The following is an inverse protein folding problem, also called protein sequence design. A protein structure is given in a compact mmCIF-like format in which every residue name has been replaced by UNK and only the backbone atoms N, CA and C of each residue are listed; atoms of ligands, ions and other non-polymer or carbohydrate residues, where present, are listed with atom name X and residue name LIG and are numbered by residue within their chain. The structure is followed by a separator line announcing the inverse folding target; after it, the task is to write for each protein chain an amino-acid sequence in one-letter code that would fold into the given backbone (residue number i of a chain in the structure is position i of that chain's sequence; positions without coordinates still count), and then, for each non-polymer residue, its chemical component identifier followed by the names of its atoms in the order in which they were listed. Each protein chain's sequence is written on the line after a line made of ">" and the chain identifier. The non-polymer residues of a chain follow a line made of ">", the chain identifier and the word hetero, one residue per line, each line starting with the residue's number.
data_IF_153602504960
#
_entry.id   IF_153602504960
#
_cell.length_a   1.000
_cell.length_b   1.000
_cell.length_c   1.000
_cell.angle_alpha   90.00
_cell.angle_beta   90.00
_cell.angle_gamma   90.00
#
_symmetry.space_group_name_H-M   'P 1'
#
loop_
_entity.id
_entity.type
_entity.pdbx_description
1 polymer ?
#
# COMPACT_ATOMS: atom_id res chain seq x y z
N UNK A 1 -2.65 -26.49 -0.86
CA UNK A 1 -3.71 -25.94 -1.93
C UNK A 1 -4.46 -25.31 -0.92
N UNK A 2 -4.17 -24.34 0.10
CA UNK A 2 -5.04 -23.45 0.86
C UNK A 2 -4.56 -22.01 0.65
N UNK A 3 -5.07 -22.11 -0.19
CA UNK A 3 -5.21 -20.56 -1.29
C UNK A 3 -6.16 -19.41 0.21
N UNK A 4 -4.91 -18.15 0.51
CA UNK A 4 -5.22 -17.19 0.91
C UNK A 4 -6.78 -17.13 1.03
N UNK A 5 -6.91 -17.21 2.24
CA UNK A 5 -8.45 -16.80 3.01
C UNK A 5 -8.84 -15.18 3.04
N UNK A 6 -7.49 -14.66 3.61
CA UNK A 6 -7.24 -13.32 3.89
C UNK A 6 -7.73 -12.28 2.61
N UNK A 7 -7.33 -12.72 1.45
CA UNK A 7 -7.70 -12.04 -0.11
C UNK A 7 -8.08 -12.10 -0.46
N UNK A 8 -9.64 -12.97 -0.70
CA UNK A 8 -10.56 -12.71 -0.92
C UNK A 8 -11.85 -12.12 0.39
N UNK A 9 -11.20 -12.26 1.44
CA UNK A 9 -11.76 -11.39 2.47
C UNK A 9 -12.00 -9.67 2.44
N UNK A 10 -10.26 -9.27 1.73
CA UNK A 10 -10.19 -8.15 1.51
C UNK A 10 -10.93 -7.41 0.47
N UNK A 11 -10.91 -8.24 -0.73
CA UNK A 11 -12.00 -8.27 -2.14
C UNK A 11 -13.58 -8.04 -1.63
N UNK A 12 -13.67 -9.15 -1.15
CA UNK A 12 -15.34 -8.77 -0.49
C UNK A 12 -15.88 -7.56 -0.02
N UNK A 13 -14.77 -6.96 1.04
CA UNK A 13 -14.97 -5.46 1.50
C UNK A 13 -14.77 -4.40 0.95
N UNK A 14 -13.67 -4.27 -0.30
CA UNK A 14 -13.30 -3.36 -1.02
C UNK A 14 -14.26 -2.94 -2.10
N UNK A 15 -14.67 -1.22 -1.89
CA UNK A 15 -15.93 -0.70 -2.77
C UNK A 15 -14.87 0.33 -3.24
N UNK A 16 -15.42 0.90 -4.58
CA UNK A 16 -14.90 2.22 -5.22
C UNK A 16 -14.90 3.47 -3.86
N UNK A 17 -16.15 3.57 -3.04
CA UNK A 17 -16.12 4.52 -2.34
C UNK A 17 -15.44 4.19 -0.84
N UNK A 18 -14.99 3.08 -0.62
CA UNK A 18 -13.91 3.10 0.47
C UNK A 18 -12.71 3.69 -0.16
N UNK A 19 -12.24 4.00 -1.47
CA UNK A 19 -10.98 4.36 -1.58
C UNK A 19 -10.65 5.93 -1.54
N UNK A 20 -11.95 6.27 -1.23
CA UNK A 20 -12.57 8.05 -0.97
C UNK A 20 -12.13 8.34 0.41
N UNK A 21 -12.31 7.16 1.19
CA UNK A 21 -11.94 7.17 2.90
C UNK A 21 -10.68 6.84 3.48
N UNK A 22 -9.59 7.51 3.45
CA UNK A 22 -8.04 7.02 3.33
C UNK A 22 -8.06 6.56 4.95
N UNK A 23 -8.87 7.17 6.31
CA UNK A 23 -8.94 6.88 6.96
C UNK A 23 -9.23 5.12 7.63
N UNK A 24 -10.02 4.71 7.04
CA UNK A 24 -10.34 3.29 7.07
C UNK A 24 -9.27 2.18 6.52
N UNK A 25 -8.77 2.50 5.30
CA UNK A 25 -7.58 1.82 4.38
C UNK A 25 -6.01 2.71 5.24
N UNK A 26 -5.91 3.16 5.76
CA UNK A 26 -4.82 3.69 6.97
C UNK A 26 -5.16 2.56 8.30
N UNK A 27 -6.18 2.61 8.82
CA UNK A 27 -6.04 1.63 9.96
C UNK A 27 -6.03 0.17 9.32
N UNK A 28 -6.55 -0.16 8.47
CA UNK A 28 -6.46 -1.43 7.89
C UNK A 28 -4.76 -1.56 7.57
N UNK A 29 -4.21 -0.92 6.78
CA UNK A 29 -2.53 -0.92 6.64
C UNK A 29 -1.79 -0.81 7.60
N UNK A 30 -1.84 -0.08 8.75
CA UNK A 30 -1.55 -0.02 10.25
C UNK A 30 -1.71 -1.50 10.81
N UNK A 31 -2.63 -2.11 10.97
CA UNK A 31 -2.76 -2.98 11.55
C UNK A 31 -2.36 -4.54 11.04
N UNK A 32 -2.61 -4.51 9.57
CA UNK A 32 -1.89 -5.83 8.69
C UNK A 32 -0.41 -5.23 9.21
N UNK A 33 0.34 -4.02 9.10
CA UNK A 33 1.82 -3.96 9.55
C UNK A 33 1.77 -4.66 10.80
N UNK A 34 1.04 -4.05 11.60
CA UNK A 34 1.75 -4.41 13.30
C UNK A 34 1.69 -5.97 13.12
N UNK A 35 0.53 -6.90 12.89
CA UNK A 35 -0.20 -7.84 13.23
C UNK A 35 1.50 -9.00 12.01
N UNK A 36 1.75 -8.45 10.81
CA UNK A 36 3.13 -9.28 9.75
C UNK A 36 4.10 -8.94 10.22
N UNK A 37 5.01 -7.74 10.04
CA UNK A 37 5.97 -7.24 10.10
C UNK A 37 6.76 -6.49 11.02
N UNK A 38 5.97 -5.63 12.21
CA UNK A 38 6.13 -5.15 13.48
C UNK A 38 6.16 -6.74 14.37
N UNK A 39 5.50 -7.51 13.88
CA UNK A 39 5.55 -8.61 14.65
C UNK A 39 6.71 -9.70 14.69
N UNK A 40 7.02 -9.70 13.51
CA UNK A 40 8.58 -10.33 13.44
C UNK A 40 9.52 -10.66 14.38
N UNK A 41 10.19 -9.44 15.17
CA UNK A 41 11.04 -9.51 16.57
C UNK A 41 10.19 -10.67 17.16
N UNK A 42 8.97 -10.74 17.85
CA UNK A 42 8.56 -11.71 18.23
C UNK A 42 7.67 -12.72 18.08
N UNK A 43 7.32 -12.98 16.84
CA UNK A 43 7.06 -14.11 15.89
C UNK A 43 8.07 -15.16 15.64
N UNK A 44 9.22 -14.85 15.18
CA UNK A 44 10.36 -15.76 14.89
C UNK A 44 11.24 -16.49 16.26
N UNK A 45 10.75 -17.76 16.71
CA UNK A 45 11.48 -18.20 17.58
C UNK A 45 12.91 -18.89 16.77
N UNK A 46 13.67 -18.77 18.58
CA UNK A 46 15.30 -18.78 18.43
C UNK A 46 15.39 -20.05 17.06
N UNK A 47 14.84 -21.03 16.66
CA UNK A 47 14.85 -21.96 15.72
C UNK A 47 13.67 -22.49 14.56
N UNK A 48 13.83 -22.05 13.20
CA UNK A 48 12.81 -23.09 12.58
C UNK A 48 11.98 -22.70 11.81
N UNK A 49 11.62 -21.48 12.30
CA UNK A 49 10.03 -20.87 11.21
C UNK A 49 10.05 -19.80 10.46
N UNK A 50 10.90 -19.59 9.94
CA UNK A 50 11.43 -18.56 8.76
C UNK A 50 10.29 -18.76 7.65
N UNK A 51 10.07 -20.13 6.72
CA UNK A 51 10.12 -20.50 5.65
C UNK A 51 8.30 -20.32 5.82
N UNK A 52 7.82 -20.44 7.50
CA UNK A 52 6.13 -21.00 7.85
C UNK A 52 5.87 -19.09 7.62
N UNK A 53 6.68 -18.59 8.51
CA UNK A 53 6.33 -16.95 8.96
C UNK A 53 6.43 -15.95 7.64
N UNK A 54 7.23 -16.52 6.89
CA UNK A 54 7.24 -15.92 5.61
C UNK A 54 6.18 -16.26 4.41
N UNK A 55 5.47 -18.11 4.55
CA UNK A 55 4.67 -18.23 3.22
C UNK A 55 3.25 -18.00 3.81
N UNK A 56 3.08 -17.96 5.27
CA UNK A 56 1.77 -18.35 5.87
C UNK A 56 1.20 -17.16 6.26
N UNK A 57 2.09 -16.18 6.51
CA UNK A 57 1.90 -14.42 7.49
C UNK A 57 2.32 -13.12 6.66
N UNK A 58 3.80 -12.89 5.78
CA UNK A 58 4.43 -12.30 5.67
C UNK A 58 3.90 -11.89 4.40
N UNK A 59 3.95 -12.46 3.62
CA UNK A 59 4.11 -12.59 2.16
C UNK A 59 2.17 -12.25 1.84
N UNK A 60 1.27 -13.72 2.44
CA UNK A 60 -0.14 -12.71 1.85
C UNK A 60 -0.62 -11.48 2.48
N UNK A 61 0.08 -10.83 3.42
CA UNK A 61 -0.51 -9.95 4.30
C UNK A 61 0.09 -8.89 3.08
N UNK A 62 1.60 -8.95 2.59
CA UNK A 62 2.20 -8.06 1.15
C UNK A 62 1.05 -7.79 0.19
N UNK A 63 0.94 -9.35 -0.37
CA UNK A 63 -0.17 -9.14 -1.36
C UNK A 63 -1.56 -8.73 -0.83
N UNK A 64 -1.95 -8.64 -0.13
CA UNK A 64 -3.28 -7.61 0.67
C UNK A 64 -2.98 -6.45 0.16
N UNK A 65 -2.33 -6.22 0.99
CA UNK A 65 -1.82 -4.87 0.57
C UNK A 65 -1.62 -4.15 -0.17
N UNK A 66 -0.10 -4.89 -1.40
CA UNK A 66 -0.75 -4.55 -2.56
C UNK A 66 -1.94 -4.33 -2.93
N UNK A 67 -2.41 -5.22 -3.62
CA UNK A 67 -3.60 -5.36 -3.82
C UNK A 67 -4.43 -4.34 -3.49
N UNK A 68 -4.85 -3.93 -2.64
CA UNK A 68 -5.52 -2.59 -2.21
C UNK A 68 -5.21 -1.31 -2.67
N UNK A 69 -3.45 -1.16 -2.18
CA UNK A 69 -3.06 0.02 -3.36
C UNK A 69 -3.53 0.17 -4.51
N UNK A 70 -3.11 -1.23 -5.25
CA UNK A 70 -3.23 -1.06 -6.87
C UNK A 70 -4.93 -0.83 -7.04
N UNK A 71 -5.66 -1.38 -6.66
CA UNK A 71 -7.19 -1.43 -6.74
C UNK A 71 -7.70 0.32 -6.46
N UNK A 72 -6.93 0.55 -5.54
CA UNK A 72 -7.36 2.29 -5.30
C UNK A 72 -7.19 3.00 -6.48
N UNK A 73 -5.40 2.86 -6.68
CA UNK A 73 -4.64 3.38 -7.83
C UNK A 73 -6.12 3.66 -9.49
N UNK A 74 -6.51 2.21 -9.72
CA UNK A 74 -7.02 1.85 -10.71
C UNK A 74 -8.51 2.68 -10.51
N UNK A 75 -9.15 2.74 -8.97
CA UNK A 75 -10.25 3.31 -9.09
C UNK A 75 -9.82 4.77 -9.47
N UNK A 76 -9.37 5.31 -8.48
CA UNK A 76 -8.41 6.46 -8.93
C UNK A 76 -8.67 7.48 -10.30
N UNK A 77 -7.97 6.56 -11.15
CA UNK A 77 -7.62 6.75 -12.30
C UNK A 77 -9.07 6.33 -13.30
N UNK A 78 -9.98 6.05 -12.89
CA UNK A 78 -10.78 5.57 -13.64
C UNK A 78 -12.08 7.01 -13.06
N UNK A 79 -12.30 7.53 -11.89
CA UNK A 79 -12.84 8.92 -11.79
C UNK A 79 -12.37 9.76 -12.64
N UNK A 80 -11.20 9.76 -12.27
CA UNK A 80 -10.41 11.23 -12.92
C UNK A 80 -11.12 11.20 -14.58
N UNK A 81 -10.82 9.76 -15.43
CA UNK A 81 -11.60 10.00 -16.73
C UNK A 81 -12.91 9.87 -16.94
N UNK A 82 -13.54 9.68 -15.84
CA UNK A 82 -14.84 10.23 -15.95
C UNK A 82 -15.13 11.71 -15.63
N UNK A 83 -14.52 12.56 -14.69
CA UNK A 83 -14.68 13.55 -14.64
C UNK A 83 -14.38 14.45 -15.24
N UNK A 84 -13.26 14.02 -16.56
CA UNK A 84 -12.97 14.88 -17.88
C UNK A 84 -13.85 15.01 -19.09
N UNK A 85 -14.29 13.90 -19.18
CA UNK A 85 -16.13 12.93 -19.91
C UNK A 85 -17.11 13.95 -19.99
N UNK A 86 -17.33 14.66 -18.48
CA UNK A 86 -18.20 15.04 -17.95
C UNK A 86 -18.02 16.60 -17.76
N UNK A 87 -16.55 16.79 -18.45
CA UNK A 87 -16.70 18.27 -18.26
C UNK A 87 -17.22 19.36 -19.48
N UNK A 88 -18.29 19.68 -19.43
CA UNK A 88 -19.20 20.53 -20.00
C UNK A 88 -18.41 21.84 -20.16
N UNK A 89 -17.66 22.51 -21.55
CA UNK A 89 -17.07 23.71 -21.79
C UNK A 89 -18.17 24.77 -21.07
N UNK A 90 -17.58 24.97 -19.79
CA UNK A 90 -17.82 26.38 -18.62
C UNK A 90 -17.61 27.69 -19.70
N UNK A 91 -18.40 27.81 -20.58
CA UNK A 91 -18.25 29.57 -20.87
C UNK A 91 -18.05 30.25 -19.52
N UNK A 92 -16.71 31.13 -19.90
CA UNK A 92 -16.28 31.86 -18.63
C UNK A 92 -17.51 32.91 -18.55
N UNK A 93 -18.52 32.88 -17.18
CA UNK A 93 -19.45 33.56 -16.83
C UNK A 93 -19.17 33.53 -15.30
N UNK A 94 -18.57 34.66 -14.83
CA UNK A 94 -18.39 35.08 -12.89
C UNK A 94 -19.17 34.37 -12.37
N UNK A 95 -19.13 33.86 -11.48
CA UNK A 95 -19.11 34.35 -9.92
C UNK A 95 -17.98 32.73 -9.54
N UNK A 96 -16.90 32.89 -9.45
CA UNK A 96 -16.28 32.81 -8.25
C UNK A 96 -16.48 33.93 -7.34
N UNK A 97 -17.10 32.97 -6.18
CA UNK A 97 -17.51 33.48 -4.71
C UNK A 97 -16.05 33.29 -4.29
N UNK A 98 -14.96 34.52 -4.45
CA UNK A 98 -13.99 35.01 -3.83
C UNK A 98 -14.46 34.53 -2.17
N UNK A 99 -14.04 33.96 -1.80
CA UNK A 99 -14.41 33.62 0.29
C UNK A 99 -13.07 34.04 0.84
N UNK A 100 -13.30 36.08 0.79
CA UNK A 100 -12.63 36.99 0.84
C UNK A 100 -12.68 36.34 2.55
N UNK A 101 -11.56 35.62 3.20
CA UNK A 101 -11.46 35.63 4.78
C UNK A 101 -10.29 36.75 5.44
N UNK A 102 -11.17 37.66 5.87
CA UNK A 102 -10.26 38.94 6.70
C UNK A 102 -9.42 38.07 7.70
N UNK A 103 -7.97 38.58 7.41
CA UNK A 103 -6.92 37.95 8.75
C UNK A 103 -6.98 38.18 10.20
N UNK A 104 -8.40 39.40 10.25
CA UNK A 104 -8.68 39.24 11.68
C UNK A 104 -9.29 38.27 12.48
N UNK A 105 -10.17 37.20 11.72
CA UNK A 105 -10.87 36.23 11.83
C UNK A 105 -10.22 35.11 11.51
N UNK A 106 -9.22 34.99 11.25
CA UNK A 106 -8.59 33.50 10.72
C UNK A 106 -6.98 33.94 10.37
N UNK A 107 -6.56 34.49 11.18
CA UNK A 107 -4.48 34.71 11.41
C UNK A 107 -3.94 33.45 10.02
N UNK A 108 -4.56 32.19 9.80
CA UNK A 108 -4.00 31.54 9.05
C UNK A 108 -4.83 30.74 7.57
N UNK A 109 -6.15 31.50 7.59
CA UNK A 109 -7.03 31.45 6.55
C UNK A 109 -6.18 31.68 5.44
N UNK A 110 -5.11 33.00 5.45
CA UNK A 110 -4.81 33.53 4.25
C UNK A 110 -3.58 32.62 3.71
N UNK A 111 -3.18 31.69 3.88
CA UNK A 111 -2.23 30.56 3.45
C UNK A 111 -2.97 30.15 2.71
N UNK A 112 -4.33 29.54 3.26
CA UNK A 112 -4.72 28.61 1.87
C UNK A 112 -5.66 29.14 0.98
N UNK A 113 -5.95 30.76 0.96
CA UNK A 113 -6.78 31.59 0.26
C UNK A 113 -6.75 31.15 -1.05
N UNK A 114 -7.51 30.83 -1.92
CA UNK A 114 -6.99 30.97 -3.33
C UNK A 114 -6.41 29.62 -3.90
N UNK A 115 -6.71 28.72 -2.88
CA UNK A 115 -6.51 27.19 -3.14
C UNK A 115 -7.61 26.49 -3.69
N UNK A 116 -8.04 26.02 -4.62
CA UNK A 116 -8.51 25.17 -5.32
C UNK A 116 -8.56 23.91 -4.73
N UNK A 117 -9.34 23.54 -3.39
CA UNK A 117 -9.32 21.73 -3.33
C UNK A 117 -8.43 21.21 -4.46
N UNK A 118 -7.68 20.19 -4.15
CA UNK A 118 -7.51 19.90 -5.33
C UNK A 118 -8.86 18.29 -5.61
N UNK A 119 -8.75 17.92 -6.72
CA UNK A 119 -9.78 16.69 -6.78
C UNK A 119 -9.57 15.66 -6.14
N UNK A 120 -11.12 15.04 -5.46
CA UNK A 120 -10.69 13.56 -4.72
C UNK A 120 -9.77 12.95 -5.09
N UNK A 121 -9.63 12.68 -6.70
CA UNK A 121 -9.11 11.88 -6.98
C UNK A 121 -7.40 11.36 -6.77
N UNK A 122 -7.16 13.44 -6.76
CA UNK A 122 -5.62 13.27 -6.99
C UNK A 122 -5.19 13.31 -5.59
N UNK A 123 -6.15 13.40 -4.15
CA UNK A 123 -5.71 13.45 -2.98
C UNK A 123 -5.75 11.85 -2.61
N UNK A 124 -6.61 10.62 -3.10
CA UNK A 124 -6.26 10.03 -2.93
C UNK A 124 -4.96 9.45 -3.63
N UNK A 125 -4.56 9.45 -5.01
CA UNK A 125 -3.38 9.52 -5.83
C UNK A 125 -2.24 9.62 -4.90
N UNK A 126 -2.16 10.90 -4.35
CA UNK A 126 -1.16 11.56 -3.65
C UNK A 126 -0.73 10.86 -2.42
N UNK A 127 -1.79 10.25 -1.91
CA UNK A 127 -1.83 9.72 -0.54
C UNK A 127 -1.22 8.22 -0.94
N UNK A 128 -1.84 7.40 -1.79
CA UNK A 128 -1.64 5.84 -2.31
C UNK A 128 -0.05 6.42 -2.50
N UNK A 129 0.88 7.22 -3.37
CA UNK A 129 2.27 7.23 -3.34
C UNK A 129 2.78 7.30 -2.30
N UNK A 130 2.14 8.00 -0.67
CA UNK A 130 3.21 8.08 0.60
C UNK A 130 2.70 6.69 0.69
N UNK A 131 1.85 5.96 1.08
CA UNK A 131 1.84 4.29 1.27
C UNK A 131 2.25 3.92 0.28
N UNK A 132 2.89 3.72 -0.51
CA UNK A 132 3.89 2.84 -1.43
C UNK A 132 5.47 3.26 -0.66
N UNK A 133 5.90 4.49 -0.70
CA UNK A 133 7.30 4.56 -0.11
C UNK A 133 6.73 3.64 1.84
N UNK A 134 5.48 3.80 2.37
CA UNK A 134 6.00 3.35 3.68
C UNK A 134 5.79 1.67 3.20
N UNK A 135 5.21 1.31 2.40
CA UNK A 135 5.69 -0.34 1.93
C UNK A 135 7.02 -0.40 1.62
N UNK A 136 7.89 0.33 1.04
CA UNK A 136 9.24 0.03 0.90
C UNK A 136 10.13 -0.13 1.75
N UNK A 137 10.05 0.89 2.78
CA UNK A 137 10.65 0.96 4.29
C UNK A 137 10.47 0.06 4.45
N UNK A 138 8.93 -0.60 4.81
CA UNK A 138 8.01 -1.76 5.79
C UNK A 138 8.98 -3.06 5.49
N UNK A 139 9.08 -2.75 4.08
CA UNK A 139 9.38 -4.22 3.31
C UNK A 139 11.10 -4.12 3.30
N UNK A 140 11.78 -3.57 3.28
CA UNK A 140 13.27 -3.47 3.12
C UNK A 140 13.55 -3.45 4.98
N UNK A 141 12.97 -3.48 5.32
CA UNK A 141 13.33 -3.08 7.06
C UNK A 141 12.82 -4.97 7.54
N UNK A 142 11.61 -4.79 6.93
CA UNK A 142 11.22 -6.74 7.37
C UNK A 142 12.60 -7.96 6.44
N UNK A 143 12.87 -7.41 5.76
CA UNK A 143 13.42 -7.99 4.58
C UNK A 143 14.96 -8.26 5.54
N UNK A 144 15.49 -6.79 5.60
CA UNK A 144 16.58 -6.89 6.55
C UNK A 144 16.84 -7.79 7.59
N UNK A 145 16.29 -7.69 8.49
CA UNK A 145 15.50 -8.50 9.76
C UNK A 145 15.74 -9.84 9.83
N UNK A 146 14.84 -10.10 8.29
CA UNK A 146 14.99 -11.83 7.78
C UNK A 146 16.41 -12.13 7.57
N UNK A 147 16.72 -11.22 6.49
CA UNK A 147 18.32 -11.73 6.38
C UNK A 147 19.05 -12.14 7.73
N UNK A 148 18.92 -11.24 8.38
CA UNK A 148 20.22 -11.49 9.18
C UNK A 148 19.73 -12.58 10.52
N UNK A 149 18.27 -12.84 10.27
CA UNK A 149 17.74 -13.94 11.23
C UNK A 149 17.43 -15.02 11.02
N UNK A 150 17.11 -15.16 9.55
CA UNK A 150 16.51 -16.50 8.78
C UNK A 150 18.17 -16.72 7.62
N UNK A 151 18.83 -15.92 7.70
CA UNK A 151 20.00 -16.01 6.48
C UNK A 151 19.22 -16.27 5.18
N UNK A 152 19.70 -16.98 4.09
CA UNK A 152 19.11 -17.20 2.88
C UNK A 152 17.45 -17.89 2.68
N UNK A 153 16.26 -17.10 1.78
CA UNK A 153 15.12 -17.98 1.54
C UNK A 153 16.05 -19.12 0.40
N UNK A 154 15.40 -20.57 1.18
CA UNK A 154 15.54 -21.35 -0.01
C UNK A 154 14.18 -21.89 -0.10
N UNK A 155 13.09 -21.47 -1.32
CA UNK A 155 11.62 -21.74 -1.44
C UNK A 155 11.62 -22.55 -2.29
N UNK A 156 13.12 -23.40 -3.12
CA UNK A 156 13.14 -24.20 -4.02
C UNK A 156 14.33 -25.38 -3.65
N UNK A 157 14.48 -26.45 -3.45
CA UNK A 157 14.92 -27.37 -3.48
C UNK A 157 16.34 -27.61 -4.46
N UNK A 158 17.31 -26.87 -4.71
CA UNK A 158 18.39 -27.24 -5.87
C UNK A 158 19.55 -27.31 -5.20
N UNK A 159 20.29 -28.49 -5.58
CA UNK A 159 21.47 -29.13 -4.87
C UNK A 159 22.56 -28.41 -5.55
N UNK A 160 22.77 -27.60 -6.45
CA UNK A 160 24.04 -26.64 -7.02
C UNK A 160 23.80 -25.62 -7.17
N UNK A 161 24.34 -24.84 -6.39
CA UNK A 161 24.85 -23.61 -6.49
C UNK A 161 25.50 -23.07 -5.47
N UNK A 162 26.84 -23.13 -5.63
CA UNK A 162 27.57 -22.78 -4.24
C UNK A 162 27.49 -20.52 -4.43
N UNK A 163 27.10 -20.06 -3.52
CA UNK A 163 27.35 -19.10 -2.86
C UNK A 163 25.75 -17.89 -2.21
N UNK A 164 25.28 -18.86 -1.30
CA UNK A 164 24.24 -18.07 -0.73
C UNK A 164 24.07 -16.83 -0.49
N UNK A 165 23.44 -15.99 -1.58
CA UNK A 165 23.28 -14.79 -1.11
C UNK A 165 22.16 -14.57 0.32
N UNK A 166 22.81 -14.02 1.48
CA UNK A 166 21.78 -13.51 2.24
C UNK A 166 21.26 -12.34 2.36
N UNK A 167 21.15 -11.68 0.89
CA UNK A 167 21.40 -10.04 0.47
C UNK A 167 19.31 -9.94 0.19
N UNK A 168 19.35 -8.91 0.60
CA UNK A 168 17.87 -8.32 0.86
C UNK A 168 16.89 -8.25 -0.36
N UNK A 169 17.65 -8.35 -1.30
CA UNK A 169 17.27 -8.81 -2.61
C UNK A 169 16.63 -10.28 -2.91
N UNK A 170 17.48 -10.55 -2.67
CA UNK A 170 16.84 -12.34 -2.67
C UNK A 170 15.38 -12.40 -2.28
N UNK A 171 15.20 -11.85 -1.20
CA UNK A 171 13.24 -12.03 -0.38
C UNK A 171 12.80 -11.25 -1.53
N UNK A 172 12.92 -10.25 -1.69
CA UNK A 172 11.87 -9.39 -2.75
C UNK A 172 11.95 -10.16 -4.26
N UNK A 173 12.79 -10.59 -4.69
CA UNK A 173 12.74 -11.87 -5.74
C UNK A 173 11.67 -12.84 -5.57
N UNK A 174 11.71 -13.14 -4.31
CA UNK A 174 11.05 -14.47 -3.85
C UNK A 174 9.55 -14.13 -3.39
N UNK A 175 9.12 -12.90 -2.94
CA UNK A 175 7.84 -11.97 -2.58
C UNK A 175 7.52 -11.63 -4.21
N UNK A 176 8.23 -11.73 -5.18
CA UNK A 176 7.67 -11.06 -6.54
C UNK A 176 6.93 -12.48 -7.45
N UNK A 177 7.84 -13.42 -7.18
CA UNK A 177 7.42 -14.88 -7.78
C UNK A 177 6.29 -15.44 -6.67
N UNK A 178 6.18 -14.96 -5.80
CA UNK A 178 4.84 -15.70 -5.16
C UNK A 178 3.69 -14.50 -5.06
N UNK A 179 3.94 -13.31 -5.44
CA UNK A 179 3.15 -12.24 -6.47
C UNK A 179 2.03 -12.93 -6.94
N UNK A 180 3.34 -13.42 -8.06
CA UNK A 180 2.60 -13.76 -9.60
C UNK A 180 1.50 -15.03 -9.58
N UNK A 181 2.16 -15.84 -8.51
CA UNK A 181 1.36 -16.93 -8.49
C UNK A 181 -0.26 -16.59 -7.85
N UNK A 182 -0.28 -15.84 -7.14
CA UNK A 182 -1.40 -15.20 -5.93
C UNK A 182 -1.80 -14.12 -6.55
N UNK A 183 -1.48 -13.19 -7.31
CA UNK A 183 -2.35 -12.11 -8.37
C UNK A 183 -3.54 -12.50 -9.56
N UNK A 184 -3.14 -13.94 -9.63
CA UNK A 184 -3.78 -14.32 -10.81
C UNK A 184 -5.45 -15.09 -10.56
#
# INVERSE_FOLDING_TARGET
>A
METIKDLDAVKDILSPGACFSPGTLRSFLRLSRKHSDDSLVTALPRVGSCAKCISETLFPAWVARDYILEYCDDVARTFAVAASHNAEPVSESGTETEKKVDPRFDPYGARDYGKTEAPPEDAVRAWISSERMVEEIVRDDSVRFLADKCGPIFLEASPTSTRLATSPESYMKAYDSYKKIHQN
#
